data_IF_334793571546
#
_entry.id   IF_334793571546
#
_cell.length_a   1.000
_cell.length_b   1.000
_cell.length_c   1.000
_cell.angle_alpha   90.00
_cell.angle_beta   90.00
_cell.angle_gamma   90.00
#
_symmetry.space_group_name_H-M   'P 1'
#
loop_
_entity.id
_entity.type
_entity.pdbx_description
1 polymer ?
#
# COMPACT_ATOMS: atom_id res chain seq x y z
N UNK A 1 16.77 -22.01 28.23
CA UNK A 1 15.96 -20.52 28.15
C UNK A 1 14.81 -21.07 29.10
N UNK A 2 14.69 -19.35 29.62
CA UNK A 2 13.70 -19.31 30.81
C UNK A 2 12.53 -19.58 29.81
N UNK A 3 11.57 -19.91 31.06
CA UNK A 3 9.48 -19.76 30.24
C UNK A 3 9.06 -18.37 29.95
N UNK A 4 9.57 -17.57 30.57
CA UNK A 4 9.40 -16.69 30.33
C UNK A 4 10.18 -15.91 28.93
N UNK A 5 10.98 -16.40 28.59
CA UNK A 5 11.96 -15.86 27.59
C UNK A 5 11.37 -16.21 26.33
N UNK A 6 11.01 -17.60 26.18
CA UNK A 6 9.97 -18.01 25.43
C UNK A 6 8.26 -17.68 24.69
N UNK A 7 8.23 -17.14 26.08
CA UNK A 7 6.97 -16.25 25.96
C UNK A 7 7.38 -15.28 25.32
N UNK A 8 8.10 -14.46 25.47
CA UNK A 8 8.78 -12.80 25.45
C UNK A 8 8.89 -13.02 23.65
N UNK A 9 9.66 -13.81 23.26
CA UNK A 9 9.78 -14.32 21.95
C UNK A 9 8.63 -14.71 21.01
N UNK A 10 8.27 -15.26 22.10
CA UNK A 10 6.00 -15.47 20.97
C UNK A 10 5.57 -14.67 20.82
N UNK A 11 5.52 -13.75 21.60
CA UNK A 11 4.80 -12.46 21.49
C UNK A 11 5.50 -11.55 20.67
N UNK A 12 6.28 -11.12 20.22
CA UNK A 12 7.29 -10.68 19.91
C UNK A 12 7.26 -11.01 18.10
N UNK A 13 7.53 -12.05 17.92
CA UNK A 13 7.48 -13.01 16.59
C UNK A 13 5.63 -12.37 16.34
N UNK A 14 4.81 -12.85 16.88
CA UNK A 14 3.49 -12.61 16.74
C UNK A 14 3.02 -10.83 16.08
N UNK A 15 3.57 -10.17 16.85
CA UNK A 15 3.39 -8.18 17.09
C UNK A 15 4.59 -8.21 15.47
N UNK A 16 5.20 -8.77 15.32
CA UNK A 16 6.21 -8.77 13.62
C UNK A 16 5.38 -9.42 13.11
N UNK A 17 4.57 -10.31 12.40
CA UNK A 17 4.01 -10.89 11.79
C UNK A 17 2.35 -9.94 11.61
N UNK A 18 1.98 -9.41 12.67
CA UNK A 18 0.80 -8.53 12.36
C UNK A 18 1.25 -7.51 11.70
N UNK A 19 2.57 -6.85 11.76
CA UNK A 19 3.23 -5.58 11.03
C UNK A 19 3.49 -5.94 10.03
N UNK A 20 3.60 -7.04 9.67
CA UNK A 20 4.13 -7.32 8.09
C UNK A 20 3.00 -6.68 7.16
N UNK A 21 2.90 -6.20 5.70
CA UNK A 21 2.04 -5.58 5.40
C UNK A 21 1.43 -6.70 4.13
N UNK A 22 0.74 -7.38 5.02
CA UNK A 22 0.76 -8.77 3.97
C UNK A 22 -0.57 -8.84 3.27
N UNK A 23 -1.81 -7.75 3.38
CA UNK A 23 -2.85 -8.27 2.40
C UNK A 23 -2.85 -6.57 1.49
N UNK A 24 -4.00 -7.12 0.69
CA UNK A 24 -3.85 -5.41 -0.31
C UNK A 24 -4.76 -4.90 0.61
N UNK A 25 -4.29 -3.36 -0.42
CA UNK A 25 -4.71 -2.37 0.55
C UNK A 25 -6.38 -1.69 -0.21
N UNK A 26 -6.79 -2.68 -0.85
CA UNK A 26 -8.25 -2.52 -1.83
C UNK A 26 -9.15 -3.73 -1.61
N UNK A 27 -10.30 -4.18 -1.45
CA UNK A 27 -11.03 -5.43 -1.39
C UNK A 27 -10.42 -6.31 -2.94
N UNK A 28 -10.31 -7.52 -2.90
CA UNK A 28 -10.38 -8.17 -4.37
C UNK A 28 -11.60 -7.90 -5.02
N UNK A 29 -12.91 -7.31 -4.97
CA UNK A 29 -14.25 -7.43 -4.97
C UNK A 29 -14.42 -6.21 -5.42
N UNK A 30 -13.55 -4.70 -5.11
CA UNK A 30 -13.65 -3.88 -5.37
C UNK A 30 -12.84 -3.68 -6.06
N UNK A 31 -11.32 -4.65 -6.45
CA UNK A 31 -10.41 -4.28 -7.72
C UNK A 31 -11.17 -4.01 -9.02
N UNK A 32 -11.08 -2.94 -10.11
CA UNK A 32 -11.22 -3.11 -11.40
C UNK A 32 -10.10 -3.62 -11.95
N UNK A 33 -9.05 -3.13 -11.88
CA UNK A 33 -7.80 -3.79 -12.32
C UNK A 33 -6.23 -3.31 -11.76
N UNK A 34 -5.35 -3.87 -11.59
CA UNK A 34 -4.34 -3.29 -11.36
C UNK A 34 -3.63 -2.47 -12.96
N UNK A 35 -3.52 -2.01 -12.53
CA UNK A 35 -3.05 -0.76 -13.33
C UNK A 35 -1.92 -1.06 -13.99
N UNK A 36 -0.72 -0.73 -13.06
CA UNK A 36 0.01 -0.62 -13.18
C UNK A 36 1.29 -1.15 -11.41
N UNK A 37 2.55 -1.94 -12.13
CA UNK A 37 3.36 -2.49 -10.81
C UNK A 37 4.50 -1.79 -10.87
N UNK A 38 5.05 -2.40 -10.33
CA UNK A 38 6.41 -1.42 -9.65
C UNK A 38 7.50 -1.31 -10.60
N UNK A 39 8.67 -0.36 -10.84
CA UNK A 39 9.43 -0.73 -11.49
C UNK A 39 9.32 0.50 -12.42
N UNK A 40 10.64 0.55 -13.22
CA UNK A 40 10.60 1.67 -14.50
C UNK A 40 9.81 1.85 -15.54
N UNK A 41 9.00 3.03 -16.30
CA UNK A 41 7.86 3.08 -17.22
C UNK A 41 8.12 4.45 -17.55
N UNK A 42 7.03 4.96 -18.47
CA UNK A 42 7.69 5.94 -19.19
C UNK A 42 6.16 6.48 -18.07
N UNK A 43 6.70 7.83 -18.23
CA UNK A 43 5.53 8.55 -16.84
C UNK A 43 4.60 9.33 -18.07
N UNK A 44 3.30 8.90 -17.83
CA UNK A 44 1.95 9.41 -18.66
C UNK A 44 2.25 10.79 -18.83
N UNK A 45 2.60 11.77 -18.00
CA UNK A 45 2.21 13.10 -18.01
C UNK A 45 3.71 13.67 -18.94
N UNK A 46 4.78 13.00 -17.77
CA UNK A 46 6.24 13.80 -18.51
C UNK A 46 6.55 12.87 -19.41
N UNK A 47 6.01 12.22 -19.81
CA UNK A 47 6.63 11.17 -21.28
C UNK A 47 7.98 10.58 -20.99
N UNK A 48 8.97 10.60 -19.60
CA UNK A 48 9.96 10.32 -19.37
C UNK A 48 10.46 8.86 -18.45
N UNK A 49 11.33 8.52 -18.61
CA UNK A 49 11.62 6.98 -18.08
C UNK A 49 11.76 7.32 -16.75
N UNK A 50 10.75 6.88 -15.61
CA UNK A 50 10.60 6.87 -14.60
C UNK A 50 10.11 6.01 -13.88
N UNK A 51 11.38 5.68 -11.91
CA UNK A 51 10.74 4.62 -11.48
C UNK A 51 9.67 4.69 -10.48
N UNK A 52 8.35 3.65 -11.05
CA UNK A 52 7.14 3.60 -10.22
C UNK A 52 7.82 3.27 -8.63
N UNK A 53 7.49 3.80 -7.85
CA UNK A 53 7.86 3.32 -6.36
C UNK A 53 7.11 2.53 -5.81
N UNK A 54 5.94 2.19 -6.71
CA UNK A 54 4.78 1.48 -6.00
C UNK A 54 3.56 0.73 -6.89
N UNK A 55 2.58 0.78 -6.42
CA UNK A 55 1.61 -0.11 -7.16
C UNK A 55 0.08 0.70 -7.27
N UNK A 56 -0.43 0.57 -8.44
CA UNK A 56 -1.60 1.34 -9.13
C UNK A 56 -2.56 0.13 -8.92
N UNK A 57 -3.97 0.62 -8.26
CA UNK A 57 -5.05 -0.12 -8.16
C UNK A 57 -6.00 0.68 -8.37
N UNK A 58 -6.89 0.67 -10.03
CA UNK A 58 -8.19 0.80 -10.16
C UNK A 58 -9.02 0.49 -9.26
N UNK A 59 -9.91 1.40 -9.02
CA UNK A 59 -11.63 1.44 -8.20
C UNK A 59 -12.46 2.33 -8.33
N UNK A 60 -13.82 1.97 -8.28
CA UNK A 60 -14.52 3.48 -8.01
C UNK A 60 -14.20 4.44 -6.72
N UNK A 61 -14.58 5.84 -7.11
CA UNK A 61 -14.23 6.51 -6.03
C UNK A 61 -15.07 6.33 -4.97
N UNK A 62 -14.75 7.08 -4.02
CA UNK A 62 -14.91 6.15 -2.61
C UNK A 62 -15.03 5.07 -2.31
N UNK A 63 -14.39 4.20 -2.89
CA UNK A 63 -14.03 2.45 -2.68
C UNK A 63 -12.91 2.51 -1.36
N UNK A 64 -13.24 1.80 -0.33
CA UNK A 64 -12.63 1.70 0.91
C UNK A 64 -11.11 0.99 0.74
N UNK A 65 -10.30 1.98 1.34
CA UNK A 65 -8.89 1.55 1.54
C UNK A 65 -8.64 1.02 2.89
N UNK A 66 -7.81 0.27 2.60
CA UNK A 66 -7.27 -0.57 4.04
C UNK A 66 -5.88 -0.85 4.82
N UNK A 67 -5.95 -0.33 6.13
CA UNK A 67 -4.62 -0.38 6.62
C UNK A 67 -4.50 -1.93 6.40
N UNK A 68 -2.84 -2.47 5.71
CA UNK A 68 -2.05 -3.63 5.26
C UNK A 68 -1.53 -4.43 6.15
N UNK A 69 -1.28 -3.71 7.34
CA UNK A 69 -1.02 -4.13 8.72
C UNK A 69 -0.73 -3.12 9.93
N UNK A 70 -0.78 -4.00 10.90
CA UNK A 70 -0.75 -3.49 12.45
C UNK A 70 0.16 -2.27 12.20
N UNK A 71 -0.57 -0.76 12.60
CA UNK A 71 1.12 0.22 13.04
C UNK A 71 0.12 1.03 13.40
N UNK A 72 1.17 2.49 13.38
CA UNK A 72 1.14 3.78 13.93
C UNK A 72 0.81 4.45 12.76
N UNK A 73 -0.68 5.62 12.30
CA UNK A 73 -0.46 6.82 11.31
C UNK A 73 0.53 7.89 11.41
N UNK A 74 1.70 7.50 10.99
CA UNK A 74 2.82 8.78 10.80
C UNK A 74 2.11 9.71 10.57
N UNK A 75 1.67 9.73 9.22
CA UNK A 75 1.37 11.27 8.65
C UNK A 75 -0.10 11.09 8.01
N UNK A 76 -0.77 12.24 7.78
CA UNK A 76 -2.29 12.48 7.25
C UNK A 76 -1.88 13.68 6.42
N UNK A 77 -1.70 13.73 5.44
CA UNK A 77 -1.03 15.22 4.91
C UNK A 77 -2.37 15.05 3.43
N UNK A 78 -2.82 16.45 2.87
CA UNK A 78 -3.39 17.14 1.81
C UNK A 78 -2.38 17.67 0.78
N UNK A 79 -2.08 17.62 -0.23
CA UNK A 79 -1.61 18.54 -1.66
C UNK A 79 -2.34 18.81 -2.85
N UNK A 80 -1.94 20.06 -3.34
CA UNK A 80 -2.18 20.08 -4.67
C UNK A 80 -1.58 19.32 -5.59
N UNK A 81 -0.38 18.96 -5.52
CA UNK A 81 0.39 18.42 -6.29
C UNK A 81 0.96 16.78 -5.63
N UNK A 82 1.93 16.79 -7.11
CA UNK A 82 2.45 14.97 -6.56
C UNK A 82 1.36 13.89 -5.67
N UNK A 83 1.54 13.24 -4.71
CA UNK A 83 0.92 12.28 -4.28
C UNK A 83 -0.67 12.72 -3.83
N UNK A 84 -1.18 14.15 -3.75
CA UNK A 84 -2.45 14.81 -3.15
C UNK A 84 -2.76 14.19 -1.62
N UNK A 85 -3.87 13.94 -1.52
CA UNK A 85 -4.04 13.36 -0.01
C UNK A 85 -4.09 11.87 -0.11
N UNK A 86 -2.95 12.01 1.31
CA UNK A 86 -1.84 10.75 1.60
C UNK A 86 -2.36 10.24 3.10
N UNK A 87 -1.70 9.11 3.19
CA UNK A 87 -1.69 8.19 4.41
C UNK A 87 -0.42 7.57 4.66
N UNK A 88 0.53 7.38 5.62
CA UNK A 88 1.50 6.91 5.98
C UNK A 88 1.52 6.23 7.08
N UNK A 89 2.06 5.09 7.45
CA UNK A 89 1.62 3.88 8.25
C UNK A 89 3.29 3.19 8.58
N UNK A 90 3.50 3.78 9.88
CA UNK A 90 4.68 3.23 10.03
C UNK A 90 4.28 1.76 10.97
N UNK A 91 4.71 0.54 10.61
CA UNK A 91 4.33 -0.69 11.21
C UNK A 91 5.32 -1.08 12.34
N UNK A 92 6.31 -0.52 12.49
CA UNK A 92 7.89 -1.10 12.89
C UNK A 92 8.68 -1.95 12.41
N UNK A 93 8.97 -2.66 12.89
CA UNK A 93 10.25 -3.78 12.13
C UNK A 93 10.70 -3.28 11.11
N UNK A 94 11.06 -1.59 10.67
CA UNK A 94 11.33 -1.47 9.48
C UNK A 94 10.13 -1.43 8.59
N UNK A 95 9.14 -1.37 8.70
CA UNK A 95 7.58 -1.09 7.72
C UNK A 95 7.60 0.23 7.42
N UNK A 96 7.05 0.96 6.21
CA UNK A 96 5.94 1.81 6.02
C UNK A 96 5.19 1.23 5.05
N UNK A 97 4.18 2.09 4.83
CA UNK A 97 3.54 1.77 3.86
C UNK A 97 2.78 3.44 3.26
N UNK A 98 2.17 3.44 2.21
CA UNK A 98 2.08 4.53 1.94
C UNK A 98 0.71 4.60 0.99
N UNK A 99 -0.15 5.73 1.04
CA UNK A 99 -1.35 4.82 0.78
C UNK A 99 -1.58 6.64 0.06
N UNK A 100 -1.87 7.06 -1.54
CA UNK A 100 -2.31 7.94 -2.07
C UNK A 100 -2.92 8.56 -2.77
N UNK A 101 -3.24 9.60 -3.12
CA UNK A 101 -4.41 9.76 -4.10
C UNK A 101 -5.74 9.65 -3.53
N UNK A 102 -5.98 10.06 -2.19
CA UNK A 102 -7.22 9.51 -1.35
C UNK A 102 -8.38 11.07 -1.98
N UNK A 103 -9.45 10.35 -1.78
CA UNK A 103 -10.68 11.55 -1.63
C UNK A 103 -10.73 11.56 -0.20
N UNK A 104 -10.96 11.12 0.71
CA UNK A 104 -10.90 11.52 2.14
C UNK A 104 -10.03 10.21 3.30
N UNK A 105 -9.95 10.84 4.39
CA UNK A 105 -9.18 10.38 5.35
C UNK A 105 -10.36 9.79 6.32
N UNK A 106 -10.00 8.73 6.83
CA UNK A 106 -10.71 7.98 7.80
C UNK A 106 -9.96 7.69 9.36
N UNK A 107 -8.56 8.14 9.11
CA UNK A 107 -7.68 8.22 10.25
C UNK A 107 -6.68 9.59 10.72
N UNK A 108 -6.30 9.84 11.89
CA UNK A 108 -5.79 10.97 12.10
C UNK A 108 -3.83 10.50 12.41
N UNK A 109 -3.22 11.46 12.14
CA UNK A 109 -1.50 11.62 13.27
C UNK A 109 -1.82 10.68 14.32
N UNK A 110 -0.79 9.93 14.56
CA UNK A 110 -0.85 9.27 15.68
C UNK A 110 -1.85 8.20 16.36
N UNK A 111 -2.56 7.84 15.54
CA UNK A 111 -3.78 6.56 15.53
C UNK A 111 -2.96 5.11 15.67
N UNK A 112 -3.27 4.14 16.11
CA UNK A 112 -3.21 3.06 16.07
C UNK A 112 -4.09 2.21 15.16
N UNK A 113 -3.56 1.78 13.92
CA UNK A 113 -4.89 0.85 13.10
C UNK A 113 -4.15 -0.51 13.32
N UNK A 114 -5.53 -1.63 12.74
CA UNK A 114 -5.23 -2.87 12.39
C UNK A 114 -4.87 -3.45 10.92
N UNK A 115 -4.51 -4.45 11.08
CA UNK A 115 -4.54 -4.64 9.64
C UNK A 115 -5.93 -4.66 9.55
N UNK A 116 -6.64 -4.21 8.01
CA UNK A 116 -7.87 -4.56 7.49
C UNK A 116 -8.86 -3.19 7.87
N UNK A 117 -7.90 -2.42 8.68
CA UNK A 117 -9.28 -1.15 9.32
C UNK A 117 -8.90 0.27 8.09
N UNK A 118 -10.26 0.71 7.42
CA UNK A 118 -10.62 1.20 7.34
C UNK A 118 -9.74 3.21 7.19
N UNK A 119 -8.68 2.97 6.43
CA UNK A 119 -8.11 4.40 6.99
C UNK A 119 -8.13 5.57 6.06
N UNK A 120 -9.02 5.14 4.63
CA UNK A 120 -9.54 6.10 4.06
C UNK A 120 -10.22 6.00 2.57
N UNK A 121 -10.48 6.51 1.50
CA UNK A 121 -10.89 6.21 0.52
C UNK A 121 -10.77 7.05 -1.04
N UNK A 122 -10.89 5.85 -2.27
CA UNK A 122 -10.00 5.94 -3.22
C UNK A 122 -10.77 7.36 -3.73
N UNK A 123 -9.55 8.25 -4.39
CA UNK A 123 -9.79 9.56 -4.78
C UNK A 123 -9.16 9.44 -6.14
N UNK A 124 -9.12 10.88 -6.65
CA UNK A 124 -8.13 11.42 -7.94
C UNK A 124 -7.53 12.85 -7.28
N UNK A 125 -7.22 12.47 -6.26
CA UNK A 125 -6.00 14.25 -5.78
C UNK A 125 -4.88 13.85 -6.45
N UNK A 126 -4.02 15.43 -6.00
CA UNK A 126 -2.59 15.32 -6.60
C UNK A 126 -2.53 15.30 -8.01
N UNK A 127 -1.69 14.79 -8.54
CA UNK A 127 -1.04 14.41 -9.88
C UNK A 127 -1.40 13.27 -10.05
N UNK A 128 -2.76 13.03 -10.64
CA UNK A 128 -3.23 11.66 -11.04
C UNK A 128 -4.56 12.14 -12.26
N UNK A 129 -3.97 11.18 -13.14
CA UNK A 129 -5.18 11.13 -14.81
C UNK A 129 -6.64 10.74 -14.63
N UNK A 130 -6.49 9.46 -13.45
CA UNK A 130 -7.95 9.03 -13.04
C UNK A 130 -7.57 8.30 -12.02
N UNK A 131 -9.12 7.88 -11.37
CA UNK A 131 -9.42 7.47 -9.70
C UNK A 131 -8.75 6.69 -9.67
N UNK A 132 -7.49 6.40 -8.86
CA UNK A 132 -6.80 5.01 -8.46
C UNK A 132 -5.93 5.21 -7.14
N UNK A 133 -6.03 4.16 -6.19
CA UNK A 133 -4.97 4.26 -4.83
C UNK A 133 -3.18 3.62 -5.65
N UNK A 134 -2.56 4.53 -5.43
CA UNK A 134 -0.89 4.62 -5.32
C UNK A 134 -0.98 4.04 -3.96
N UNK A 135 -0.05 2.83 -4.30
CA UNK A 135 0.57 1.97 -3.20
C UNK A 135 1.57 1.55 -3.16
N UNK A 136 2.46 1.81 -1.97
CA UNK A 136 4.04 2.12 -1.76
C UNK A 136 4.54 0.83 -0.34
N UNK A 137 5.17 0.12 -0.33
CA UNK A 137 5.44 -0.49 0.95
C UNK A 137 7.37 -0.37 0.61
N UNK A 138 7.52 0.45 1.85
CA UNK A 138 8.82 0.70 2.24
C UNK A 138 9.63 -0.01 3.46
N UNK A 139 11.13 -0.59 3.23
CA UNK A 139 11.31 -1.54 4.01
C UNK A 139 12.75 -1.14 4.41
N UNK A 140 13.04 -0.54 5.50
CA UNK A 140 14.39 -0.26 6.00
C UNK A 140 14.60 1.16 5.32
N UNK A 141 13.56 1.95 5.05
CA UNK A 141 13.72 2.86 4.21
C UNK A 141 14.38 2.60 2.49
N UNK A 142 14.51 1.30 2.05
CA UNK A 142 14.07 1.45 0.62
C UNK A 142 12.31 1.02 -0.18
N UNK A 143 12.32 1.64 -0.99
CA UNK A 143 10.98 1.04 -1.81
C UNK A 143 10.87 -0.01 -2.34
N UNK A 144 10.23 -1.35 -1.74
CA UNK A 144 10.46 -2.33 -2.48
C UNK A 144 8.94 -2.67 -3.19
N UNK A 145 9.16 -3.58 -4.49
CA UNK A 145 8.18 -4.18 -5.14
C UNK A 145 6.61 -4.59 -3.84
N UNK A 146 5.26 -3.98 -3.79
CA UNK A 146 4.54 -4.70 -2.91
C UNK A 146 3.93 -5.56 -3.49
N UNK A 147 4.11 -6.18 -4.58
CA UNK A 147 3.40 -7.67 -5.18
C UNK A 147 3.86 -8.50 -4.17
N UNK A 148 5.01 -8.71 -3.97
CA UNK A 148 5.68 -9.54 -2.34
C UNK A 148 5.00 -9.86 -1.51
N UNK A 149 4.09 -9.13 -1.20
CA UNK A 149 3.87 -9.08 0.25
C UNK A 149 2.33 -9.38 0.27
N UNK A 150 1.77 -9.55 -0.88
CA UNK A 150 0.27 -9.94 -0.71
C UNK A 150 -0.15 -11.29 -0.58
N UNK A 151 0.34 -12.11 -0.02
CA UNK A 151 0.55 -13.33 0.64
C UNK A 151 -0.65 -13.88 1.27
N UNK A 152 -1.41 -13.05 1.86
CA UNK A 152 -2.42 -13.67 2.71
C UNK A 152 -4.02 -13.37 2.27
N UNK A 153 -3.66 -12.69 0.82
CA UNK A 153 -5.26 -12.71 0.03
C UNK A 153 -5.30 -13.18 -0.98
N UNK A 154 -3.99 -13.45 -1.42
CA UNK A 154 -4.21 -14.05 -2.61
C UNK A 154 -4.07 -15.54 -3.00
N UNK A 155 -5.03 -16.08 -3.64
CA UNK A 155 -4.54 -17.86 -4.15
C UNK A 155 -3.54 -17.92 -4.99
N UNK A 156 -2.70 -19.06 -5.46
CA UNK A 156 -1.20 -18.84 -5.50
C UNK A 156 -1.77 -18.65 -7.37
N UNK A 157 -2.99 -18.76 -7.77
CA UNK A 157 -3.17 -18.69 -9.59
C UNK A 157 -3.31 -17.20 -9.65
N UNK A 158 -3.87 -16.70 -8.61
CA UNK A 158 -4.18 -14.75 -8.54
C UNK A 158 -2.64 -14.24 -8.20
N UNK A 159 -2.02 -14.80 -7.78
CA UNK A 159 -0.48 -14.37 -7.06
C UNK A 159 0.14 -14.09 -8.28
N UNK A 160 0.16 -15.42 -8.93
CA UNK A 160 0.84 -15.75 -10.52
C UNK A 160 0.85 -14.85 -11.62
N UNK A 161 -0.87 -14.31 -11.28
CA UNK A 161 -1.20 -13.44 -12.40
C UNK A 161 -0.63 -12.13 -11.99
N UNK A 162 -0.87 -11.67 -10.76
CA UNK A 162 -0.34 -10.49 -10.17
C UNK A 162 1.39 -10.24 -10.16
N UNK A 163 2.01 -11.21 -10.17
CA UNK A 163 3.46 -10.83 -10.68
C UNK A 163 3.07 -10.73 -12.28
N UNK A 164 2.32 -11.68 -12.90
CA UNK A 164 2.59 -11.28 -14.66
C UNK A 164 2.23 -9.85 -14.72
N UNK A 165 1.03 -9.34 -14.34
CA UNK A 165 0.84 -7.63 -14.61
C UNK A 165 1.60 -7.15 -14.12
N UNK A 166 2.37 -6.98 -13.02
CA UNK A 166 3.36 -5.94 -12.34
C UNK A 166 4.83 -6.11 -13.25
N UNK A 167 4.99 -7.64 -13.51
CA UNK A 167 6.37 -7.16 -14.59
C UNK A 167 6.18 -6.58 -15.64
N UNK A 168 4.77 -6.51 -16.16
CA UNK A 168 4.46 -5.90 -17.81
C UNK A 168 4.10 -4.70 -17.44
N UNK A 169 4.55 -3.83 -17.72
CA UNK A 169 4.66 -2.45 -18.44
C UNK A 169 3.43 -1.84 -18.45
N UNK A 170 2.29 -1.80 -17.37
CA UNK A 170 0.99 -1.13 -17.71
C UNK A 170 1.33 0.71 -17.81
N UNK A 171 0.42 0.96 -17.77
CA UNK A 171 0.23 2.44 -18.02
C UNK A 171 -0.03 3.51 -16.69
N UNK A 172 0.91 3.91 -16.21
CA UNK A 172 0.87 4.51 -14.82
C UNK A 172 0.15 5.75 -15.03
N UNK A 173 -0.66 6.15 -13.98
CA UNK A 173 -1.72 6.69 -13.52
C UNK A 173 -0.87 7.91 -12.96
N UNK A 174 0.10 7.71 -12.54
CA UNK A 174 0.56 8.99 -11.73
C UNK A 174 2.25 9.49 -12.38
#
# INVERSE_FOLDING_TARGET
>A
KSYDEIIGMTKDKEKMLSSIPAIMPISNEDLTRTASGFGYRIHPIYKIKKLHEGMDFTASLGTKIYATGDGVVKTVKSSYRGYGKRVVIDHGFGYQTRYAHLSEFNVREGQKVKRGDVIGFIGNSGLSVAPHLHYEVEKNGEKVNPVHYYFNDLTPKQYEKMIFISSNSGQSFD
#
